data_IF_534128422053
#
_entry.id   IF_534128422053
#
_cell.length_a   1.000
_cell.length_b   1.000
_cell.length_c   1.000
_cell.angle_alpha   90.00
_cell.angle_beta   90.00
_cell.angle_gamma   90.00
#
_symmetry.space_group_name_H-M   'P 1'
#
loop_
_entity.id
_entity.type
_entity.pdbx_description
1 polymer ?
#
# COMPACT_ATOMS: atom_id res chain seq x y z
N UNK A 1 -0.57 -1.00 -13.05
CA UNK A 1 -1.57 -1.42 -12.94
C UNK A 1 -1.82 -2.28 -11.97
N UNK A 2 -2.95 -2.81 -11.18
CA UNK A 2 -2.89 -4.01 -10.31
C UNK A 2 -2.16 -5.19 -9.96
N UNK A 3 -1.54 -5.63 -11.21
CA UNK A 3 -0.74 -6.58 -11.82
C UNK A 3 0.76 -6.25 -10.84
N UNK A 4 1.07 -4.74 -11.11
CA UNK A 4 2.27 -4.03 -10.82
C UNK A 4 2.93 -4.15 -9.22
N UNK A 5 1.61 -3.81 -8.73
CA UNK A 5 1.46 -3.07 -7.30
C UNK A 5 1.27 -4.57 -6.50
N UNK A 6 1.27 -6.06 -6.84
CA UNK A 6 0.94 -6.94 -6.18
C UNK A 6 2.63 -7.82 -6.23
N UNK A 7 3.16 -7.30 -7.43
CA UNK A 7 4.71 -7.75 -7.73
C UNK A 7 5.26 -6.78 -7.04
N UNK A 8 5.03 -5.85 -7.20
CA UNK A 8 5.95 -4.97 -6.58
C UNK A 8 5.84 -5.06 -4.62
N UNK A 9 4.62 -5.37 -4.00
CA UNK A 9 4.52 -5.84 -2.89
C UNK A 9 5.24 -6.99 -2.30
N UNK A 10 5.14 -8.12 -3.10
CA UNK A 10 5.54 -9.59 -2.94
C UNK A 10 7.21 -9.34 -2.45
N UNK A 11 7.46 -8.82 -3.85
CA UNK A 11 8.84 -8.17 -3.46
C UNK A 11 9.68 -7.64 -2.41
N UNK A 12 8.73 -6.81 -1.97
CA UNK A 12 9.31 -5.54 -0.95
C UNK A 12 8.83 -6.62 0.38
N UNK A 13 8.04 -7.66 0.75
CA UNK A 13 7.68 -8.34 1.23
C UNK A 13 8.78 -9.40 1.75
N UNK A 14 9.45 -9.95 0.41
CA UNK A 14 10.25 -10.96 0.44
C UNK A 14 11.36 -9.85 0.88
N UNK A 15 11.80 -9.21 0.54
CA UNK A 15 13.57 -8.78 1.21
C UNK A 15 12.68 -7.97 2.76
N UNK A 16 12.05 -7.79 2.62
CA UNK A 16 11.43 -7.10 4.68
C UNK A 16 11.90 -8.60 5.55
N UNK A 17 11.36 -9.69 5.01
CA UNK A 17 11.19 -10.36 5.60
C UNK A 17 12.90 -11.10 5.48
N UNK A 18 13.68 -11.32 4.44
CA UNK A 18 14.77 -11.32 4.79
C UNK A 18 15.59 -10.37 5.71
N UNK A 19 15.52 -9.61 5.48
CA UNK A 19 16.32 -8.83 6.57
C UNK A 19 15.77 -8.54 7.66
N UNK A 20 14.59 -8.65 7.97
CA UNK A 20 14.22 -9.21 9.80
C UNK A 20 14.87 -10.48 10.04
N UNK A 21 14.87 -11.44 9.28
CA UNK A 21 15.20 -12.95 9.75
C UNK A 21 17.05 -12.17 9.85
N UNK A 22 17.78 -11.77 8.97
CA UNK A 22 19.06 -11.28 9.25
C UNK A 22 19.37 -10.43 10.53
N UNK A 23 18.51 -9.86 11.07
CA UNK A 23 17.90 -8.38 12.34
C UNK A 23 18.14 -9.74 13.30
N UNK A 24 17.20 -10.72 13.31
CA UNK A 24 16.95 -11.86 14.27
C UNK A 24 18.33 -12.08 14.80
N UNK A 25 18.85 -12.85 13.20
CA UNK A 25 20.60 -13.73 13.68
C UNK A 25 21.56 -12.52 14.14
N UNK A 26 21.41 -11.30 13.52
CA UNK A 26 22.22 -10.09 14.12
C UNK A 26 22.29 -10.30 15.78
N UNK A 27 20.96 -10.23 16.18
CA UNK A 27 20.89 -10.10 17.96
C UNK A 27 20.96 -11.32 18.41
N UNK A 28 20.91 -12.68 17.68
CA UNK A 28 21.32 -13.54 18.35
C UNK A 28 22.77 -13.71 18.80
N UNK A 29 23.43 -13.29 18.31
CA UNK A 29 25.17 -13.22 18.64
C UNK A 29 25.46 -12.66 19.50
N UNK A 30 26.19 -13.37 20.44
CA UNK A 30 26.82 -13.18 21.51
C UNK A 30 27.72 -11.67 21.14
N UNK A 31 27.51 -11.10 22.82
CA UNK A 31 27.56 -9.67 22.80
C UNK A 31 29.19 -9.25 22.81
N UNK A 32 29.69 -8.84 21.52
CA UNK A 32 30.91 -8.38 20.65
C UNK A 32 31.25 -7.99 19.54
N UNK A 33 32.51 -7.78 19.04
CA UNK A 33 32.71 -7.05 18.11
C UNK A 33 32.08 -7.00 16.81
N UNK A 34 31.54 -8.18 16.32
CA UNK A 34 30.85 -8.40 15.07
C UNK A 34 29.36 -8.14 15.22
N UNK A 35 28.84 -8.65 16.87
CA UNK A 35 27.60 -8.01 16.99
C UNK A 35 27.28 -6.58 16.94
N UNK A 36 28.52 -5.75 17.53
CA UNK A 36 28.42 -4.71 17.45
C UNK A 36 28.26 -3.70 16.12
N UNK A 37 29.41 -4.18 15.57
CA UNK A 37 29.28 -3.67 13.98
C UNK A 37 28.13 -4.20 13.59
N UNK A 38 27.35 -5.12 13.42
CA UNK A 38 25.75 -5.42 12.72
C UNK A 38 24.67 -4.52 13.49
N UNK A 39 24.90 -4.23 14.70
CA UNK A 39 23.96 -3.89 15.72
C UNK A 39 24.15 -2.47 15.99
N UNK A 40 25.61 -2.35 16.67
CA UNK A 40 25.88 -0.64 17.41
C UNK A 40 27.02 -0.31 16.45
N UNK A 41 26.64 0.94 16.21
CA UNK A 41 27.94 1.74 16.03
C UNK A 41 29.09 2.22 17.13
N UNK A 42 30.12 1.64 16.87
CA UNK A 42 30.78 2.70 18.36
C UNK A 42 32.05 3.17 17.14
N UNK A 43 31.33 4.90 17.32
CA UNK A 43 31.83 5.97 16.96
C UNK A 43 33.32 5.85 18.13
N UNK A 44 34.43 5.71 18.28
CA UNK A 44 35.28 6.11 18.98
C UNK A 44 35.99 7.40 18.96
N UNK A 45 35.41 8.49 19.67
CA UNK A 45 35.99 9.76 19.91
C UNK A 45 37.17 10.12 20.85
N UNK A 46 38.24 10.74 20.64
CA UNK A 46 39.16 10.38 21.24
C UNK A 46 39.75 11.93 22.00
N UNK A 47 39.94 12.67 22.90
CA UNK A 47 39.77 14.34 22.79
C UNK A 47 41.11 13.93 24.27
N UNK A 48 41.78 14.89 24.34
CA UNK A 48 43.05 14.63 25.34
C UNK A 48 42.43 15.90 25.92
N UNK A 49 42.31 15.55 27.40
CA UNK A 49 42.43 16.05 28.37
C UNK A 49 43.69 16.49 29.42
N UNK A 50 43.41 17.59 30.12
CA UNK A 50 44.97 18.25 30.39
C UNK A 50 44.52 17.45 32.24
N UNK A 51 45.28 16.57 31.97
CA UNK A 51 45.68 15.90 33.87
C UNK A 51 46.78 17.14 34.27
N UNK A 52 46.95 17.61 35.65
CA UNK A 52 47.41 18.71 36.46
C UNK A 52 48.97 18.70 35.99
N UNK A 53 49.95 19.51 35.90
CA UNK A 53 51.00 19.27 35.93
C UNK A 53 51.96 19.11 34.30
N UNK A 54 51.13 19.57 33.34
CA UNK A 54 51.70 19.64 31.81
C UNK A 54 51.15 17.74 31.75
N UNK A 55 50.72 16.84 31.78
CA UNK A 55 50.77 15.49 31.23
C UNK A 55 49.30 15.69 30.49
N UNK A 56 48.49 15.19 29.06
CA UNK A 56 47.85 15.30 28.69
C UNK A 56 47.71 13.59 28.67
N UNK A 57 46.34 13.39 29.07
CA UNK A 57 45.80 11.83 28.85
C UNK A 57 44.68 11.91 27.76
N UNK A 58 45.11 10.88 27.00
CA UNK A 58 43.73 10.64 26.04
C UNK A 58 42.55 9.64 26.72
N UNK A 59 41.34 10.28 26.53
CA UNK A 59 40.03 9.47 27.08
C UNK A 59 39.39 9.22 25.70
N UNK A 60 38.76 8.26 25.70
CA UNK A 60 37.95 7.83 24.71
C UNK A 60 36.67 7.69 25.08
N UNK A 61 35.88 8.33 24.41
CA UNK A 61 33.95 8.49 24.37
C UNK A 61 33.77 7.80 23.95
N UNK A 62 33.00 6.42 24.18
CA UNK A 62 31.64 6.28 22.76
C UNK A 62 30.81 7.18 22.56
N UNK A 63 30.53 7.41 21.53
CA UNK A 63 29.19 8.08 21.28
C UNK A 63 28.45 7.27 20.20
N UNK A 64 26.88 6.93 20.03
CA UNK A 64 26.03 6.47 19.83
C UNK A 64 25.87 6.84 18.77
N UNK A 65 25.77 6.81 17.46
CA UNK A 65 24.79 7.38 16.45
C UNK A 65 24.24 6.46 16.00
N UNK A 66 22.81 6.54 15.28
CA UNK A 66 21.79 5.51 14.40
C UNK A 66 22.79 5.97 12.66
N UNK A 67 23.77 4.87 12.52
CA UNK A 67 22.72 3.89 11.99
C UNK A 67 23.68 2.53 11.29
N UNK A 68 24.27 1.52 11.57
CA UNK A 68 24.77 0.72 11.08
C UNK A 68 24.56 0.43 9.68
N UNK A 69 24.95 0.12 8.86
CA UNK A 69 24.67 0.15 6.78
C UNK A 69 23.08 -1.15 7.22
N UNK A 70 23.82 -2.09 7.73
CA UNK A 70 22.83 -2.88 8.25
C UNK A 70 21.24 -2.34 8.36
N UNK A 71 21.10 -1.67 9.88
CA UNK A 71 20.07 -1.06 10.22
C UNK A 71 19.60 0.26 9.36
N UNK A 72 20.05 0.61 8.46
CA UNK A 72 19.76 1.48 7.67
C UNK A 72 18.58 0.81 6.56
N UNK A 73 19.41 -0.63 5.92
CA UNK A 73 18.94 -1.14 4.70
C UNK A 73 17.39 -2.25 5.25
N UNK A 74 17.13 -2.66 6.83
CA UNK A 74 16.48 -2.86 7.28
C UNK A 74 15.42 -2.05 7.86
N UNK A 75 15.62 -0.92 7.93
CA UNK A 75 14.56 0.30 7.82
C UNK A 75 13.99 1.02 6.19
N UNK A 76 15.25 0.70 5.00
CA UNK A 76 14.68 0.97 4.25
C UNK A 76 13.81 -0.50 3.66
N UNK A 77 14.10 -1.45 3.63
CA UNK A 77 13.14 -2.39 3.17
C UNK A 77 11.99 -2.52 4.16
N UNK A 78 11.48 -1.65 5.61
CA UNK A 78 10.60 -1.81 6.05
C UNK A 78 9.68 -0.76 5.34
N UNK A 79 10.15 0.62 5.04
CA UNK A 79 9.31 1.92 4.37
C UNK A 79 8.98 1.20 3.20
N UNK A 80 9.91 0.55 2.36
CA UNK A 80 9.48 -0.11 1.02
C UNK A 80 8.20 -0.61 1.54
N UNK A 81 7.70 -1.86 2.54
CA UNK A 81 7.30 -2.76 2.53
C UNK A 81 5.81 -2.12 3.00
N UNK A 82 5.98 -1.11 3.79
CA UNK A 82 4.68 0.23 3.85
C UNK A 82 3.98 0.56 2.67
N UNK A 83 5.11 1.41 1.99
CA UNK A 83 4.90 2.02 0.90
C UNK A 83 3.61 0.70 -0.32
N UNK A 84 4.64 -0.27 -0.07
CA UNK A 84 3.97 -0.87 -1.51
C UNK A 84 2.33 -1.50 -0.37
N UNK A 85 2.06 -1.49 0.48
CA UNK A 85 0.92 -2.09 1.33
C UNK A 85 -0.46 -1.43 1.41
N UNK A 86 0.26 0.41 1.24
CA UNK A 86 -0.57 0.82 1.10
C UNK A 86 -1.20 1.61 -0.61
N UNK A 87 -0.36 0.54 -1.47
CA UNK A 87 -0.61 0.73 -2.75
C UNK A 87 -1.69 -0.46 -3.36
N UNK A 88 -1.33 -1.18 -2.45
CA UNK A 88 -2.41 -2.75 -3.02
C UNK A 88 -3.31 -2.53 -2.16
N UNK A 89 -3.59 -1.49 -0.77
CA UNK A 89 -5.02 -0.83 -0.53
C UNK A 89 -5.86 -0.16 -1.25
N UNK A 90 -5.09 0.79 -1.46
CA UNK A 90 -5.66 1.54 -2.39
C UNK A 90 -6.46 1.40 -3.64
N UNK A 91 -5.80 -0.06 -4.21
CA UNK A 91 -6.37 -0.54 -5.62
C UNK A 91 -7.56 -1.60 -5.04
N UNK A 92 -7.21 -2.22 -4.14
CA UNK A 92 -8.68 -2.86 -3.20
C UNK A 92 -9.90 -1.93 -2.53
N UNK A 93 -9.55 -1.10 -2.56
CA UNK A 93 -10.68 0.42 -1.98
C UNK A 93 -11.07 0.90 -3.38
N UNK A 94 -10.32 0.91 -4.66
CA UNK A 94 -10.74 1.02 -5.99
C UNK A 94 -11.86 0.46 -6.26
N UNK A 95 -11.46 -0.54 -6.24
CA UNK A 95 -11.91 -1.85 -7.14
C UNK A 95 -13.36 -2.28 -6.17
N UNK A 96 -13.37 -2.50 -4.94
CA UNK A 96 -14.85 -2.50 -4.21
C UNK A 96 -15.71 -1.11 -4.46
N UNK A 97 -14.58 0.22 -4.59
CA UNK A 97 -15.61 0.82 -5.74
C UNK A 97 -16.60 0.57 -6.88
N UNK A 98 -15.93 0.53 -7.71
CA UNK A 98 -15.92 -0.09 -9.18
C UNK A 98 -17.29 -1.34 -8.93
N UNK A 99 -16.93 -2.48 -8.31
CA UNK A 99 -17.82 -3.36 -8.36
C UNK A 99 -19.17 -3.19 -7.48
N UNK A 100 -19.33 -2.19 -6.74
CA UNK A 100 -20.62 -1.23 -5.90
C UNK A 100 -21.16 -0.50 -7.15
N UNK A 101 -20.54 -0.17 -7.84
CA UNK A 101 -21.03 0.86 -8.90
C UNK A 101 -21.81 0.02 -10.18
N UNK A 102 -20.59 -0.81 -10.28
CA UNK A 102 -21.02 -1.92 -11.07
C UNK A 102 -22.74 -2.77 -10.50
N UNK A 103 -22.78 -2.94 -9.60
CA UNK A 103 -24.08 -3.88 -8.61
C UNK A 103 -25.06 -2.94 -8.91
N UNK A 104 -25.24 -1.54 -8.82
CA UNK A 104 -25.74 -0.33 -8.58
C UNK A 104 -26.47 -0.17 -10.04
N UNK A 105 -25.29 -0.15 -10.87
CA UNK A 105 -26.00 -0.31 -12.82
C UNK A 105 -26.52 -1.40 -13.22
N UNK A 106 -26.27 -2.53 -12.42
CA UNK A 106 -26.69 -3.95 -12.84
C UNK A 106 -28.80 -3.85 -12.32
N UNK A 107 -28.83 -3.41 -10.95
CA UNK A 107 -29.81 -3.35 -10.30
C UNK A 107 -31.08 -2.47 -11.39
N UNK A 108 -30.39 -1.34 -11.50
CA UNK A 108 -31.17 -0.37 -12.54
C UNK A 108 -31.55 -0.63 -13.20
N UNK A 109 -30.66 -0.86 -14.06
CA UNK A 109 -30.59 -1.98 -15.31
C UNK A 109 -31.85 -3.53 -15.43
N UNK A 110 -32.35 -4.17 -14.60
CA UNK A 110 -33.18 -5.08 -14.38
C UNK A 110 -34.12 -4.22 -13.89
N UNK A 111 -34.33 -3.28 -13.03
CA UNK A 111 -35.68 -2.67 -12.78
C UNK A 111 -36.04 -2.10 -13.88
N UNK A 112 -35.22 -1.62 -14.61
CA UNK A 112 -36.19 -1.17 -16.46
C UNK A 112 -36.21 -1.82 -17.16
N UNK A 113 -35.54 -3.06 -16.86
CA UNK A 113 -36.44 -4.31 -17.83
C UNK A 113 -37.56 -4.63 -17.01
N UNK A 114 -37.74 -4.81 -16.32
CA UNK A 114 -39.10 -5.33 -15.66
C UNK A 114 -40.17 -4.50 -15.71
N UNK A 115 -39.70 -2.73 -15.39
CA UNK A 115 -40.81 -1.87 -15.78
C UNK A 115 -41.15 -1.78 -17.19
N UNK A 116 -40.41 -1.96 -18.64
CA UNK A 116 -40.45 -2.26 -19.69
C UNK A 116 -41.68 -3.75 -20.28
N UNK A 117 -40.66 -4.34 -19.25
CA UNK A 117 -41.79 -5.69 -19.65
C UNK A 117 -43.59 -5.74 -19.14
N UNK A 118 -43.60 -4.73 -17.93
CA UNK A 118 -45.11 -4.62 -17.48
C UNK A 118 -45.94 -3.74 -18.32
N UNK A 119 -45.11 -2.34 -19.28
CA UNK A 119 -45.19 -1.89 -19.89
C UNK A 119 -45.94 -2.44 -21.56
N UNK A 120 -45.21 -3.79 -21.67
CA UNK A 120 -45.36 -4.19 -23.17
C UNK A 120 -46.32 -5.37 -22.52
N UNK A 121 -46.71 -5.91 -21.79
CA UNK A 121 -48.01 -6.45 -20.57
C UNK A 121 -49.01 -5.87 -20.83
N UNK A 122 -48.97 -4.62 -20.51
CA UNK A 122 -50.26 -3.62 -20.50
C UNK A 122 -50.48 -3.23 -21.57
N UNK A 123 -49.72 -3.23 -22.66
CA UNK A 123 -49.87 -2.68 -24.10
C UNK A 123 -50.25 -3.73 -24.97
N UNK A 124 -50.46 -4.87 -24.45
CA UNK A 124 -50.67 -6.30 -25.25
C UNK A 124 -52.34 -6.38 -24.94
N UNK A 125 -52.47 -6.20 -23.57
CA UNK A 125 -53.66 -6.27 -22.72
C UNK A 125 -54.84 -4.88 -23.22
N UNK A 126 -54.13 -4.08 -23.94
CA UNK A 126 -54.77 -2.93 -24.42
C UNK A 126 -55.74 -3.05 -25.94
N UNK A 127 -54.81 -4.45 -26.45
CA UNK A 127 -55.09 -4.61 -27.99
C UNK A 127 -53.89 -4.44 -29.09
N UNK A 128 -53.37 -3.60 -28.25
CA UNK A 128 -52.09 -2.73 -29.46
C UNK A 128 -50.84 -3.78 -29.59
N UNK A 129 -50.72 -4.09 -30.64
CA UNK A 129 -49.59 -5.30 -31.10
C UNK A 129 -48.11 -4.54 -30.44
N UNK A 130 -47.53 -5.58 -30.58
CA UNK A 130 -46.50 -5.58 -29.62
C UNK A 130 -45.26 -5.03 -30.57
N UNK A 131 -44.86 -3.39 -30.72
CA UNK A 131 -43.85 -2.76 -31.31
C UNK A 131 -44.36 -1.43 -31.55
N UNK A 132 -45.44 -0.91 -30.98
CA UNK A 132 -45.11 0.73 -30.63
C UNK A 132 -44.39 1.37 -29.31
N UNK A 133 -43.09 1.93 -29.85
CA UNK A 133 -41.75 2.96 -28.98
C UNK A 133 -42.37 2.83 -27.72
N UNK A 134 -41.87 2.00 -26.80
CA UNK A 134 -42.25 3.38 -25.54
C UNK A 134 -41.03 4.13 -25.69
N UNK A 135 -42.00 5.34 -25.38
CA UNK A 135 -40.67 6.59 -25.05
C UNK A 135 -39.51 6.01 -24.18
N UNK A 136 -38.36 6.39 -24.88
CA UNK A 136 -37.12 6.09 -23.66
C UNK A 136 -36.77 7.64 -23.07
N UNK A 137 -37.47 7.12 -21.65
CA UNK A 137 -37.25 8.63 -20.91
C UNK A 137 -35.58 8.39 -20.83
N UNK A 138 -34.77 9.04 -21.16
CA UNK A 138 -33.14 9.36 -20.90
C UNK A 138 -33.22 9.21 -19.55
N UNK A 139 -32.61 8.55 -18.75
CA UNK A 139 -32.20 8.48 -17.40
C UNK A 139 -30.79 9.39 -17.79
N UNK A 140 -31.09 10.59 -16.76
CA UNK A 140 -30.39 11.96 -16.70
C UNK A 140 -29.09 11.53 -15.83
N UNK A 141 -28.77 9.58 -15.90
CA UNK A 141 -27.32 9.36 -15.61
C UNK A 141 -26.01 9.47 -16.88
N UNK A 142 -26.87 9.36 -18.20
CA UNK A 142 -25.90 9.54 -19.17
C UNK A 142 -25.13 10.65 -19.66
N UNK A 143 -24.79 11.77 -18.72
CA UNK A 143 -24.08 13.00 -18.77
C UNK A 143 -23.03 13.69 -17.93
N UNK A 144 -22.68 12.49 -17.18
CA UNK A 144 -22.28 12.98 -15.70
C UNK A 144 -20.78 11.52 -15.56
N UNK A 145 -20.23 10.97 -16.37
CA UNK A 145 -19.28 10.36 -16.41
C UNK A 145 -17.86 11.18 -16.73
N UNK A 146 -16.99 11.21 -15.72
CA UNK A 146 -16.10 12.37 -15.67
C UNK A 146 -14.68 11.49 -16.37
N UNK A 147 -14.59 10.69 -16.76
CA UNK A 147 -14.00 9.56 -17.41
C UNK A 147 -13.88 9.83 -18.86
N UNK A 148 -14.60 10.49 -19.35
CA UNK A 148 -14.69 10.87 -21.28
C UNK A 148 -14.18 11.92 -21.59
N UNK A 149 -13.74 12.61 -20.69
CA UNK A 149 -12.84 13.70 -20.65
C UNK A 149 -11.16 13.89 -20.53
#
# INVERSE_FOLDING_TARGET
>A
GAMDAEREFTKATARANEMTAAMREAEALPVGPLRDFLLAEREERFYWSATGKGRKARQVKHAYRPTSEFLQEHKAALDKLASATERVQKVRDALAVMRQEHAESLADHEANLARLSEAQTALMSLGLPAGMAVPQRRSAADTDSPWLA
#
